data_IF_171123126457
#
_entry.id   IF_171123126457
#
_cell.length_a   1.000
_cell.length_b   1.000
_cell.length_c   1.000
_cell.angle_alpha   90.00
_cell.angle_beta   90.00
_cell.angle_gamma   90.00
#
_symmetry.space_group_name_H-M   'P 1'
#
loop_
_entity.id
_entity.type
_entity.pdbx_description
1 polymer ?
#
# COMPACT_ATOMS: atom_id res chain seq x y z
N UNK A 1 30.37 8.88 12.97
CA UNK A 1 29.89 9.37 12.22
C UNK A 1 28.47 8.76 12.59
N UNK A 2 27.48 7.23 11.93
CA UNK A 2 26.28 7.05 12.59
C UNK A 2 25.61 7.66 14.06
N UNK A 3 26.64 7.18 15.45
CA UNK A 3 26.80 7.09 16.71
C UNK A 3 26.43 8.57 17.34
N UNK A 4 27.05 9.41 16.18
CA UNK A 4 26.97 10.94 16.32
C UNK A 4 26.03 11.68 15.94
N UNK A 5 25.50 10.63 14.77
CA UNK A 5 24.17 11.79 14.06
C UNK A 5 23.05 11.04 15.19
N UNK A 6 22.83 10.02 15.39
CA UNK A 6 22.00 9.38 16.64
C UNK A 6 21.93 11.03 17.81
N UNK A 7 22.91 10.98 18.19
CA UNK A 7 23.11 11.96 19.23
C UNK A 7 22.17 13.06 18.89
N UNK A 8 22.29 13.72 17.66
CA UNK A 8 22.35 15.15 17.39
C UNK A 8 20.37 14.99 16.26
N UNK A 9 20.14 13.54 16.21
CA UNK A 9 18.97 13.55 15.46
C UNK A 9 18.49 12.22 16.18
N UNK A 10 17.76 12.06 17.40
CA UNK A 10 17.41 10.82 17.69
C UNK A 10 16.45 10.00 17.23
N UNK A 11 16.07 8.77 17.06
CA UNK A 11 15.10 8.10 16.29
C UNK A 11 14.78 8.33 14.71
N UNK A 12 15.94 9.15 14.74
CA UNK A 12 16.20 9.23 12.97
C UNK A 12 16.89 8.09 12.32
N UNK A 13 17.61 7.11 12.45
CA UNK A 13 18.53 5.83 12.86
C UNK A 13 17.34 5.01 12.59
N UNK A 14 16.46 4.64 13.27
CA UNK A 14 15.26 3.71 12.97
C UNK A 14 14.17 3.87 11.60
N UNK A 15 14.25 5.36 11.26
CA UNK A 15 13.45 5.78 10.28
C UNK A 15 14.27 5.20 8.97
N UNK A 16 15.32 5.82 8.98
CA UNK A 16 16.21 5.23 7.90
C UNK A 16 16.70 4.10 7.58
N UNK A 17 16.39 3.00 8.75
CA UNK A 17 16.73 1.35 8.79
C UNK A 17 15.62 1.02 7.91
N UNK A 18 14.19 1.11 8.51
CA UNK A 18 12.91 0.70 8.36
C UNK A 18 12.99 1.18 6.59
N UNK A 19 13.40 2.43 5.97
CA UNK A 19 13.08 2.99 4.78
C UNK A 19 14.14 2.06 3.76
N UNK A 20 15.38 1.39 4.45
CA UNK A 20 16.27 0.50 3.74
C UNK A 20 16.09 -1.11 3.62
N UNK A 21 14.84 -1.10 4.73
CA UNK A 21 14.13 -2.81 4.39
C UNK A 21 13.31 -2.91 3.16
N UNK A 22 12.79 -2.06 2.28
CA UNK A 22 11.95 -1.62 1.49
C UNK A 22 12.37 -1.11 0.21
N UNK A 23 13.37 -1.87 -0.49
CA UNK A 23 14.39 -1.08 -1.16
C UNK A 23 14.56 -2.16 -2.40
N UNK A 24 14.12 -1.72 -3.96
CA UNK A 24 14.54 -2.47 -4.83
C UNK A 24 16.08 -2.25 -5.24
N UNK A 25 16.71 -3.47 -6.06
CA UNK A 25 18.01 -2.94 -6.43
C UNK A 25 18.30 -2.00 -7.31
N UNK A 26 17.14 -1.75 -8.19
CA UNK A 26 16.96 -0.95 -9.30
C UNK A 26 16.72 0.82 -8.35
N UNK A 27 16.43 0.76 -7.40
CA UNK A 27 16.47 1.97 -6.46
C UNK A 27 17.69 3.03 -6.34
N UNK A 28 18.79 1.81 -6.20
CA UNK A 28 19.72 2.04 -5.77
C UNK A 28 20.68 2.13 -6.90
N UNK A 29 20.74 2.60 -7.93
CA UNK A 29 21.41 3.34 -9.05
C UNK A 29 22.58 2.21 -9.62
N UNK A 30 22.96 0.92 -8.99
CA UNK A 30 24.20 0.62 -8.63
C UNK A 30 23.71 -0.64 -10.15
N UNK A 31 25.47 -0.08 -10.92
CA UNK A 31 25.04 -1.22 -12.26
C UNK A 31 25.50 -2.57 -11.63
N UNK A 32 26.21 -3.05 -10.74
CA UNK A 32 26.74 -4.25 -10.16
C UNK A 32 25.07 -5.05 -10.00
N UNK A 33 24.14 -4.04 -8.33
CA UNK A 33 23.52 -5.30 -8.21
C UNK A 33 22.21 -5.05 -9.51
N UNK A 34 21.73 -4.38 -10.29
CA UNK A 34 21.47 -4.37 -11.41
C UNK A 34 21.79 -3.83 -12.61
N UNK A 35 21.67 -4.97 -13.37
CA UNK A 35 22.17 -4.36 -14.65
C UNK A 35 20.81 -3.94 -15.74
N UNK A 36 21.21 -2.41 -15.78
CA UNK A 36 20.13 -1.61 -16.75
C UNK A 36 20.81 -2.13 -18.14
N UNK A 37 21.84 -2.60 -18.35
CA UNK A 37 21.72 -2.34 -20.01
C UNK A 37 20.86 -3.88 -20.51
N UNK A 38 21.26 -4.98 -19.78
CA UNK A 38 20.02 -6.21 -20.39
C UNK A 38 18.66 -5.37 -20.33
N UNK A 39 17.89 -4.16 -20.08
CA UNK A 39 16.46 -3.86 -19.98
C UNK A 39 16.40 -3.77 -21.37
N UNK A 40 14.99 -5.01 -21.65
CA UNK A 40 14.37 -4.58 -23.03
C UNK A 40 13.19 -4.58 -22.62
N UNK A 41 12.34 -3.68 -23.97
CA UNK A 41 11.02 -3.28 -23.97
C UNK A 41 9.85 -4.80 -24.15
N UNK A 42 9.04 -5.02 -22.80
CA UNK A 42 8.91 -6.43 -22.64
C UNK A 42 9.21 -7.77 -21.91
N UNK A 43 10.41 -7.31 -21.62
CA UNK A 43 11.03 -8.70 -20.34
C UNK A 43 10.28 -8.71 -19.49
N UNK A 44 10.27 -9.46 -18.75
CA UNK A 44 10.05 -10.47 -17.41
C UNK A 44 10.00 -9.17 -16.56
N UNK A 45 8.59 -8.67 -15.35
CA UNK A 45 9.35 -7.88 -14.74
C UNK A 45 10.27 -8.87 -13.22
N UNK A 46 11.38 -8.22 -13.34
CA UNK A 46 12.16 -8.74 -11.86
C UNK A 46 11.97 -8.04 -11.05
N UNK A 47 11.74 -9.47 -9.68
CA UNK A 47 11.15 -9.38 -8.46
C UNK A 47 9.96 -8.26 -8.55
N UNK A 48 8.73 -8.78 -9.57
CA UNK A 48 7.55 -7.73 -9.38
C UNK A 48 7.72 -6.08 -9.69
N UNK A 49 8.62 -5.36 -9.85
CA UNK A 49 9.04 -4.34 -10.01
C UNK A 49 9.16 -3.32 -9.53
N UNK A 50 8.75 -2.20 -9.75
CA UNK A 50 8.82 -0.46 -9.22
C UNK A 50 7.17 -0.23 -9.06
N UNK A 51 6.67 -1.49 -8.20
CA UNK A 51 5.40 -0.98 -7.92
C UNK A 51 5.03 0.24 -7.03
N UNK A 52 5.48 1.13 -6.68
CA UNK A 52 5.58 2.73 -6.26
C UNK A 52 4.74 3.36 -7.25
N UNK A 53 4.72 3.53 -8.29
CA UNK A 53 3.70 4.39 -9.55
C UNK A 53 3.17 3.10 -10.35
N UNK A 54 3.19 1.92 -10.09
CA UNK A 54 1.99 1.23 -10.31
C UNK A 54 0.64 1.45 -9.93
N UNK A 55 -0.28 1.85 -10.93
CA UNK A 55 -1.87 2.05 -10.33
C UNK A 55 -2.38 1.23 -9.56
N UNK A 56 -2.90 1.52 -9.09
CA UNK A 56 -3.87 0.92 -7.62
C UNK A 56 -5.03 0.11 -8.61
N UNK A 57 -5.39 -0.90 -8.78
CA UNK A 57 -6.07 -1.46 -9.19
C UNK A 57 -7.44 -1.59 -7.81
N UNK A 58 -8.42 -0.69 -8.10
CA UNK A 58 -9.38 -0.66 -7.21
C UNK A 58 -10.63 -0.91 -8.04
N UNK A 59 -11.32 -2.18 -6.91
CA UNK A 59 -12.07 -3.01 -7.83
C UNK A 59 -13.34 -1.76 -7.68
N UNK A 60 -14.31 -2.35 -8.83
CA UNK A 60 -15.44 -1.70 -9.38
C UNK A 60 -16.93 -1.57 -8.35
N UNK A 61 -16.02 -2.33 -7.10
CA UNK A 61 -17.14 -2.78 -6.20
C UNK A 61 -16.73 -2.67 -5.03
N UNK A 62 -16.71 -1.81 -4.32
CA UNK A 62 -16.55 -2.02 -2.71
C UNK A 62 -16.51 -2.69 -1.55
N UNK A 63 -15.97 -3.16 -1.32
CA UNK A 63 -16.43 -4.65 0.27
C UNK A 63 -17.35 -3.40 0.71
N UNK A 64 -18.89 -4.78 0.72
CA UNK A 64 -19.94 -4.20 1.58
C UNK A 64 -20.95 -3.85 0.76
N UNK A 65 -20.88 -3.66 -0.79
CA UNK A 65 -21.76 -3.44 -1.33
C UNK A 65 -22.77 -4.44 -1.97
N UNK A 66 -23.59 -4.24 -1.56
CA UNK A 66 -25.08 -5.10 -1.04
C UNK A 66 -25.87 -4.20 -2.28
N UNK A 67 -26.63 -4.66 -3.56
CA UNK A 67 -27.60 -4.40 -4.53
C UNK A 67 -29.02 -4.23 -3.48
N UNK A 68 -29.70 -2.63 -3.70
CA UNK A 68 -31.07 -2.45 -2.65
C UNK A 68 -32.16 -3.44 -3.44
N UNK A 69 -31.62 -4.48 -3.48
CA UNK A 69 -32.87 -5.46 -3.35
C UNK A 69 -33.29 -6.38 -2.70
N UNK A 70 -32.96 -5.79 -0.92
CA UNK A 70 -32.91 -6.24 0.09
C UNK A 70 -33.53 -4.98 1.34
N UNK A 71 -34.61 -4.37 0.23
CA UNK A 71 -34.94 -3.13 1.11
C UNK A 71 -35.73 -4.04 2.10
N UNK A 72 -36.12 -5.38 1.63
CA UNK A 72 -37.90 -6.39 2.57
C UNK A 72 -37.00 -6.26 3.88
N UNK A 73 -35.46 -6.54 4.07
CA UNK A 73 -34.68 -6.87 5.29
C UNK A 73 -34.70 -5.48 6.43
N UNK A 74 -34.39 -4.63 5.45
CA UNK A 74 -34.60 -3.64 6.67
C UNK A 74 -36.11 -3.56 6.96
N UNK A 75 -37.18 -3.38 6.53
CA UNK A 75 -38.34 -3.11 7.25
C UNK A 75 -38.78 -4.06 8.18
N UNK A 76 -38.13 -5.69 8.58
CA UNK A 76 -38.34 -6.23 9.50
C UNK A 76 -38.01 -5.66 10.90
N UNK A 77 -36.81 -4.65 10.60
CA UNK A 77 -35.83 -4.18 11.80
C UNK A 77 -36.19 -2.59 12.20
N UNK A 78 -37.40 -2.26 11.76
CA UNK A 78 -37.84 -1.26 12.21
C UNK A 78 -38.74 -1.37 13.52
N UNK A 79 -37.86 -0.59 14.50
CA UNK A 79 -38.12 -0.87 16.43
C UNK A 79 -39.46 0.14 16.26
N UNK A 80 -40.81 -0.45 16.94
CA UNK A 80 -42.05 0.37 17.19
C UNK A 80 -41.98 1.13 17.83
N UNK A 81 -42.05 2.32 17.79
CA UNK A 81 -41.56 3.07 18.66
C UNK A 81 -42.85 3.68 19.46
N UNK A 82 -43.32 3.25 20.22
CA UNK A 82 -44.17 2.99 21.35
C UNK A 82 -44.35 4.72 22.03
N UNK A 83 -45.01 6.06 21.32
CA UNK A 83 -45.05 7.27 22.19
C UNK A 83 -45.95 6.79 23.05
N UNK A 84 -45.70 6.92 24.73
CA UNK A 84 -46.06 6.97 25.32
C UNK A 84 -46.37 8.23 26.08
N UNK A 85 -48.00 8.62 26.31
CA UNK A 85 -47.99 9.68 26.75
C UNK A 85 -48.24 10.30 28.21
#
# INVERSE_FOLDING_TARGET
MLRDWDKRYPGRIETMFSAMQNVVPSHLCDTNLFDFKGITHGSEVVDGGDLAFDREEIPLQPAGWQPEEDDTALEALRLDVIEVK
#
